data_IF_575496214339
#
_entry.id   IF_575496214339
#
_cell.length_a   1.000
_cell.length_b   1.000
_cell.length_c   1.000
_cell.angle_alpha   90.00
_cell.angle_beta   90.00
_cell.angle_gamma   90.00
#
_symmetry.space_group_name_H-M   'P 1'
#
loop_
_entity.id
_entity.type
_entity.pdbx_description
1 polymer ?
#
# COMPACT_ATOMS: atom_id res chain seq x y z
N UNK A 1 -5.33 -25.69 3.71
CA UNK A 1 -4.48 -24.81 5.09
C UNK A 1 -5.00 -24.47 5.77
N UNK A 2 -4.78 -24.71 7.26
CA UNK A 2 -4.99 -24.64 8.84
C UNK A 2 -5.03 -22.92 9.10
N UNK A 3 -5.61 -22.31 9.30
CA UNK A 3 -5.89 -21.36 10.11
C UNK A 3 -4.43 -21.47 11.56
N UNK A 4 -3.71 -20.76 11.96
CA UNK A 4 -2.56 -20.84 12.75
C UNK A 4 -3.29 -20.98 14.48
N UNK A 5 -2.73 -21.91 14.72
CA UNK A 5 -3.53 -21.74 16.37
C UNK A 5 -3.14 -20.75 17.40
N UNK A 6 -3.77 -20.22 18.09
CA UNK A 6 -3.75 -18.93 18.80
C UNK A 6 -2.75 -18.74 19.72
N UNK A 7 -2.48 -19.63 20.23
CA UNK A 7 -1.97 -20.28 21.52
C UNK A 7 -1.73 -21.97 21.58
N UNK A 8 -0.33 -22.54 21.74
CA UNK A 8 -0.35 -23.74 21.27
C UNK A 8 0.92 -24.13 22.48
N UNK A 9 -0.11 -24.74 23.87
CA UNK A 9 1.25 -24.99 24.61
C UNK A 9 1.99 -26.43 24.72
N UNK A 10 1.58 -27.12 23.56
CA UNK A 10 2.51 -28.16 23.28
C UNK A 10 3.45 -28.09 21.88
N UNK A 11 3.25 -26.87 21.55
CA UNK A 11 4.48 -26.80 20.61
C UNK A 11 5.69 -27.29 21.02
N UNK A 12 6.74 -27.12 20.24
CA UNK A 12 8.02 -28.09 20.52
C UNK A 12 8.84 -26.99 19.47
N UNK A 13 8.47 -26.30 18.53
CA UNK A 13 9.08 -25.45 17.29
C UNK A 13 10.11 -24.96 18.36
N UNK A 14 11.87 -24.89 17.49
CA UNK A 14 12.49 -24.26 17.91
C UNK A 14 12.62 -22.50 16.95
N UNK A 15 13.40 -21.73 17.48
CA UNK A 15 13.32 -20.81 17.05
C UNK A 15 13.89 -20.27 15.18
N UNK A 16 14.65 -21.35 15.06
CA UNK A 16 14.95 -21.73 13.94
C UNK A 16 14.42 -22.50 12.76
N UNK A 17 13.41 -23.37 13.50
CA UNK A 17 12.21 -24.13 12.64
C UNK A 17 11.21 -23.34 12.33
N UNK A 18 11.15 -22.16 13.08
CA UNK A 18 10.00 -20.76 12.52
C UNK A 18 9.68 -21.14 10.94
N UNK A 19 8.72 -20.64 10.60
CA UNK A 19 8.36 -20.67 9.01
C UNK A 19 7.01 -19.23 9.03
N UNK A 20 7.13 -18.81 8.05
CA UNK A 20 6.20 -17.54 7.50
C UNK A 20 5.29 -17.92 7.54
N UNK A 21 4.74 -19.31 6.86
CA UNK A 21 3.52 -19.95 7.18
C UNK A 21 3.71 -21.46 7.36
N UNK A 22 2.77 -22.35 7.59
CA UNK A 22 3.00 -23.80 8.22
C UNK A 22 3.79 -24.33 9.30
N UNK A 23 4.09 -23.65 9.66
CA UNK A 23 4.88 -23.51 11.36
C UNK A 23 4.15 -23.99 12.26
N UNK A 24 4.96 -24.62 13.56
CA UNK A 24 4.00 -24.83 15.01
C UNK A 24 4.43 -24.24 15.90
N UNK A 25 4.48 -22.62 15.55
CA UNK A 25 4.34 -21.63 16.84
C UNK A 25 3.64 -21.96 18.23
N UNK A 26 4.49 -21.70 18.98
CA UNK A 26 3.48 -21.48 20.12
C UNK A 26 2.76 -20.22 20.33
N UNK A 27 2.85 -19.28 19.80
CA UNK A 27 1.93 -17.90 19.37
C UNK A 27 2.10 -17.33 20.54
N UNK A 28 3.47 -17.20 20.58
CA UNK A 28 4.07 -16.44 21.96
C UNK A 28 4.76 -15.03 20.98
N UNK A 29 4.54 -13.59 21.16
CA UNK A 29 5.39 -12.92 20.58
C UNK A 29 6.00 -12.14 21.66
N UNK A 30 7.33 -12.92 21.40
CA UNK A 30 8.49 -12.29 22.33
C UNK A 30 9.59 -11.71 21.44
N UNK A 31 8.86 -10.43 21.88
CA UNK A 31 10.66 -9.60 21.28
C UNK A 31 12.23 -9.39 21.33
N UNK A 32 12.63 -10.27 22.44
CA UNK A 32 13.76 -10.53 22.99
C UNK A 32 14.52 -11.61 22.25
N UNK A 33 13.77 -12.37 21.84
CA UNK A 33 13.86 -13.53 20.81
C UNK A 33 12.86 -13.80 19.60
N UNK A 34 13.35 -13.23 18.38
CA UNK A 34 13.02 -13.39 16.72
C UNK A 34 13.81 -13.94 15.95
N UNK A 35 13.15 -15.05 15.19
CA UNK A 35 13.91 -15.62 13.71
C UNK A 35 14.12 -14.49 12.69
N UNK A 36 13.13 -13.75 12.48
CA UNK A 36 13.13 -12.56 11.45
C UNK A 36 13.27 -11.30 11.85
N UNK A 37 14.79 -11.10 11.59
CA UNK A 37 15.41 -9.63 12.58
C UNK A 37 14.55 -8.60 11.39
N UNK A 38 14.60 -9.19 10.19
CA UNK A 38 13.89 -7.49 9.28
C UNK A 38 12.45 -7.74 10.07
N UNK A 39 11.53 -8.51 10.53
CA UNK A 39 10.32 -8.19 11.26
C UNK A 39 10.63 -6.98 12.39
N UNK A 40 11.77 -6.77 13.64
CA UNK A 40 12.20 -6.50 14.54
C UNK A 40 12.50 -4.97 14.01
N UNK A 41 13.23 -4.46 12.95
CA UNK A 41 13.47 -3.77 12.29
C UNK A 41 12.44 -3.08 11.78
N UNK A 42 11.39 -3.62 10.77
CA UNK A 42 10.51 -2.94 10.47
C UNK A 42 9.28 -2.66 11.66
N UNK A 43 9.30 -3.53 12.63
CA UNK A 43 8.29 -2.95 13.41
C UNK A 43 8.36 -1.86 14.57
N UNK A 44 9.76 -1.39 14.60
CA UNK A 44 10.45 0.04 15.14
C UNK A 44 10.58 1.19 14.13
N UNK A 45 11.00 0.49 12.90
CA UNK A 45 10.60 1.62 11.94
C UNK A 45 8.88 2.39 12.00
N UNK A 46 7.95 1.32 11.69
CA UNK A 46 6.94 1.36 11.97
C UNK A 46 5.84 2.11 13.09
N UNK A 47 6.69 1.89 14.01
CA UNK A 47 6.34 2.73 15.60
C UNK A 47 6.89 4.32 15.29
N UNK A 48 8.14 4.13 15.18
CA UNK A 48 8.93 5.45 14.58
C UNK A 48 7.85 6.28 13.53
N UNK A 49 6.88 5.92 12.68
CA UNK A 49 6.71 6.34 12.03
C UNK A 49 4.89 6.91 12.08
N UNK A 50 4.84 6.91 13.41
CA UNK A 50 2.73 7.25 13.82
C UNK A 50 3.17 8.65 13.65
N UNK A 51 1.72 8.77 13.57
CA UNK A 51 1.55 9.91 13.05
C UNK A 51 -0.16 10.19 13.18
N UNK A 52 -0.31 11.30 13.25
CA UNK A 52 -2.15 11.66 13.49
C UNK A 52 -2.53 12.40 12.98
N UNK A 53 -3.53 12.05 11.92
CA UNK A 53 -4.18 13.00 10.66
C UNK A 53 -4.68 14.53 10.90
N UNK A 54 -5.51 14.67 12.09
CA UNK A 54 -5.61 15.94 12.61
C UNK A 54 -4.77 17.55 12.83
N UNK A 55 -3.46 16.19 12.98
CA UNK A 55 -2.40 17.29 12.75
C UNK A 55 -1.62 18.14 11.23
N UNK A 56 -2.61 17.25 10.27
CA UNK A 56 -2.38 18.34 9.03
C UNK A 56 -3.55 19.34 8.98
N UNK A 57 -2.66 20.59 8.17
CA UNK A 57 -3.19 21.10 8.01
C UNK A 57 -4.24 22.05 6.68
N UNK A 58 -5.75 21.45 6.77
CA UNK A 58 -6.71 21.30 5.64
C UNK A 58 -7.15 22.93 5.28
N UNK A 59 -6.80 23.91 6.22
CA UNK A 59 -7.22 25.26 5.47
C UNK A 59 -7.45 25.84 4.47
N UNK A 60 -6.03 25.80 4.06
CA UNK A 60 -5.65 26.13 1.91
C UNK A 60 -6.50 25.24 1.05
N UNK A 61 -6.75 23.75 1.64
CA UNK A 61 -6.88 22.81 0.81
C UNK A 61 -8.60 23.11 0.31
N UNK A 62 -9.35 23.48 1.83
CA UNK A 62 -10.56 23.83 1.65
C UNK A 62 -11.01 25.28 0.80
N UNK A 63 -9.91 26.11 0.48
CA UNK A 63 -9.68 27.01 -0.47
C UNK A 63 -9.14 26.61 -2.13
N UNK A 64 -8.61 25.57 -2.03
CA UNK A 64 -7.86 25.36 -3.20
C UNK A 64 -8.72 24.61 -4.11
N UNK A 65 -9.68 23.80 -3.45
CA UNK A 65 -10.37 22.55 -3.89
C UNK A 65 -11.88 23.78 -4.83
N UNK A 66 -12.27 24.68 -4.32
CA UNK A 66 -13.04 25.81 -4.68
C UNK A 66 -12.81 26.19 -6.21
N UNK A 67 -11.65 26.34 -6.36
CA UNK A 67 -10.65 26.81 -7.44
C UNK A 67 -10.11 26.06 -8.71
N UNK A 68 -10.01 24.70 -7.54
CA UNK A 68 -9.18 23.47 -9.27
C UNK A 68 -10.36 23.47 -10.41
N UNK A 69 -9.79 23.43 -11.17
CA UNK A 69 -10.34 23.25 -12.76
C UNK A 69 -11.50 21.92 -12.46
N UNK A 70 -12.76 21.87 -13.49
CA UNK A 70 -13.12 20.72 -13.54
C UNK A 70 -12.77 19.27 -13.41
N UNK A 71 -11.76 18.91 -14.18
CA UNK A 71 -10.58 17.70 -14.77
C UNK A 71 -9.96 17.88 -13.65
N UNK A 72 -9.25 18.91 -12.92
CA UNK A 72 -8.56 18.28 -11.56
C UNK A 72 -9.19 18.24 -10.34
N UNK A 73 -10.38 18.39 -9.99
CA UNK A 73 -11.56 18.41 -9.00
C UNK A 73 -12.23 16.84 -9.36
N UNK A 74 -12.36 16.57 -10.46
CA UNK A 74 -13.23 15.51 -10.54
C UNK A 74 -11.79 13.81 -10.47
N UNK A 75 -10.70 14.27 -11.38
CA UNK A 75 -9.75 13.36 -10.53
C UNK A 75 -9.37 13.35 -9.53
N UNK A 76 -9.43 14.28 -8.62
CA UNK A 76 -8.84 14.54 -7.11
C UNK A 76 -9.88 13.71 -6.50
N UNK A 77 -11.45 14.06 -6.45
CA UNK A 77 -12.63 13.03 -6.65
C UNK A 77 -12.41 11.50 -6.10
N UNK A 78 -12.38 11.17 -7.35
CA UNK A 78 -12.00 10.12 -7.99
C UNK A 78 -11.20 8.86 -7.20
N UNK A 79 -9.91 9.82 -6.91
CA UNK A 79 -8.55 9.24 -6.58
C UNK A 79 -8.91 9.26 -5.03
N UNK A 80 -9.76 9.63 -4.26
CA UNK A 80 -9.57 9.73 -2.67
C UNK A 80 -10.62 8.89 -2.68
N UNK A 81 -11.85 8.87 -3.47
CA UNK A 81 -13.30 8.00 -3.40
C UNK A 81 -11.99 6.35 -3.68
N UNK A 82 -11.57 6.01 -4.48
CA UNK A 82 -10.44 5.23 -4.70
C UNK A 82 -9.46 4.30 -3.39
N UNK A 83 -9.08 5.68 -2.77
CA UNK A 83 -7.82 4.79 -1.83
C UNK A 83 -8.95 5.09 -0.57
N UNK A 84 -10.06 5.38 -0.39
CA UNK A 84 -10.36 5.39 0.90
C UNK A 84 -11.23 3.44 0.77
N UNK A 85 -11.58 3.35 -0.54
CA UNK A 85 -11.98 1.96 -0.62
C UNK A 85 -10.96 0.90 -0.50
N UNK A 86 -9.64 1.16 -1.04
CA UNK A 86 -8.24 0.52 -0.64
C UNK A 86 -8.14 -0.15 0.61
N UNK A 87 -8.21 1.18 1.25
CA UNK A 87 -7.31 0.88 2.89
C UNK A 87 -8.67 0.23 3.67
N UNK A 88 -9.64 0.79 3.47
CA UNK A 88 -11.16 -0.53 4.26
C UNK A 88 -10.56 -1.81 3.53
N UNK A 89 -10.85 -1.75 2.47
CA UNK A 89 -10.32 -3.14 2.15
C UNK A 89 -9.28 -3.79 2.78
N UNK A 90 -8.00 -3.65 2.38
CA UNK A 90 -6.65 -3.99 3.17
C UNK A 90 -7.46 -4.05 5.00
N UNK A 91 -7.51 -3.24 5.78
CA UNK A 91 -8.16 -3.01 7.08
C UNK A 91 -8.16 -4.41 7.53
N UNK A 92 -9.34 -4.91 7.03
CA UNK A 92 -10.47 -6.27 7.14
C UNK A 92 -9.57 -7.34 6.11
N UNK A 93 -9.33 -7.18 5.10
CA UNK A 93 -8.41 -8.28 4.25
C UNK A 93 -6.95 -9.06 5.11
N UNK A 94 -5.97 -8.05 5.36
CA UNK A 94 -4.84 -8.16 6.47
C UNK A 94 -5.15 -8.78 7.71
N UNK A 95 -6.58 -8.85 8.08
CA UNK A 95 -6.71 -9.50 9.59
C UNK A 95 -7.70 -10.86 9.59
N UNK A 96 -8.54 -10.85 8.32
CA UNK A 96 -9.44 -11.78 8.20
C UNK A 96 -8.89 -12.83 7.37
N UNK A 97 -7.85 -12.32 6.46
CA UNK A 97 -7.48 -13.55 4.93
C UNK A 97 -5.84 -13.51 4.95
N UNK A 98 -5.25 -13.04 5.93
CA UNK A 98 -3.84 -12.53 5.43
C UNK A 98 -2.93 -13.60 6.84
N UNK A 99 -3.14 -12.68 7.95
CA UNK A 99 -2.21 -12.69 9.24
C UNK A 99 -3.13 -13.77 10.02
N UNK A 100 -4.29 -14.78 9.52
CA UNK A 100 -4.58 -15.76 10.79
C UNK A 100 -4.12 -17.50 9.57
N UNK A 101 -3.28 -17.17 8.98
CA UNK A 101 -2.29 -18.04 8.28
C UNK A 101 -1.13 -18.42 8.64
N UNK A 102 -0.64 -16.97 8.83
CA UNK A 102 0.79 -16.55 8.92
C UNK A 102 1.10 -17.54 10.21
N UNK A 103 2.51 -18.06 10.78
CA UNK A 103 2.68 -18.41 11.63
C UNK A 103 3.64 -18.00 12.44
N UNK A 104 4.33 -17.13 12.23
CA UNK A 104 5.48 -16.25 12.42
C UNK A 104 4.61 -15.43 13.69
N UNK A 105 5.12 -15.59 14.95
CA UNK A 105 4.31 -14.38 15.71
C UNK A 105 5.13 -12.92 15.84
N UNK A 106 5.92 -12.69 15.06
CA UNK A 106 7.07 -11.70 14.75
C UNK A 106 6.31 -10.72 13.34
N UNK A 107 6.18 -11.89 12.59
CA UNK A 107 5.01 -10.73 11.31
C UNK A 107 3.85 -10.56 11.58
N UNK A 108 3.39 -11.65 12.78
CA UNK A 108 1.80 -11.13 13.16
C UNK A 108 2.07 -9.90 13.82
N UNK A 109 2.61 -9.29 14.57
CA UNK A 109 2.88 -7.83 14.95
C UNK A 109 2.59 -7.30 13.96
N UNK A 110 3.50 -7.38 13.06
CA UNK A 110 4.07 -6.34 12.15
C UNK A 110 2.16 -6.35 11.48
N UNK A 111 1.94 -7.14 11.01
CA UNK A 111 0.19 -6.95 9.97
C UNK A 111 -0.22 -6.50 11.17
N UNK A 112 -0.46 -6.89 12.29
CA UNK A 112 -1.21 -5.99 13.21
C UNK A 112 -1.40 -4.05 13.00
N UNK A 113 -0.44 -3.87 13.09
CA UNK A 113 0.25 -2.32 13.34
C UNK A 113 -0.07 -1.82 11.67
N UNK A 114 0.24 -2.78 10.71
CA UNK A 114 -0.09 -2.18 9.08
C UNK A 114 -1.73 -2.31 9.18
N UNK A 115 -2.54 -2.86 9.63
CA UNK A 115 -4.27 -2.97 9.88
C UNK A 115 -4.17 -2.21 11.05
N UNK A 116 -3.94 -1.23 11.59
CA UNK A 116 -3.51 -0.44 12.58
C UNK A 116 -3.59 0.85 11.35
N UNK A 117 -2.22 0.86 11.00
CA UNK A 117 -1.71 1.79 9.59
C UNK A 117 -3.26 2.33 8.74
N UNK A 118 -3.80 0.90 8.35
CA UNK A 118 -4.91 1.01 7.23
C UNK A 118 -6.02 1.98 7.51
N UNK A 119 -6.24 1.61 9.22
CA UNK A 119 -7.14 2.44 9.78
C UNK A 119 -7.39 3.71 9.74
N UNK A 120 -5.55 4.02 10.33
CA UNK A 120 -5.48 5.39 10.37
C UNK A 120 -5.15 6.00 9.17
N UNK A 121 -5.31 5.08 7.92
CA UNK A 121 -5.30 6.12 6.61
C UNK A 121 -6.71 6.30 6.24
N UNK A 122 -7.64 5.69 6.44
CA UNK A 122 -9.17 5.69 6.55
C UNK A 122 -9.72 6.88 7.12
N UNK A 123 -9.05 7.09 8.24
CA UNK A 123 -9.43 7.96 9.41
C UNK A 123 -9.05 9.63 8.81
N UNK A 124 -7.65 9.83 7.92
CA UNK A 124 -7.10 11.08 7.27
C UNK A 124 -7.67 10.91 6.27
N UNK A 125 -8.29 10.35 5.35
CA UNK A 125 -9.47 10.25 4.87
C UNK A 125 -10.92 10.97 4.80
N UNK A 126 -10.91 10.72 6.04
CA UNK A 126 -11.93 11.41 6.56
C UNK A 126 -11.79 12.85 6.63
N UNK A 127 -10.73 13.23 7.61
CA UNK A 127 -10.31 15.14 7.72
C UNK A 127 -9.76 15.21 6.41
N UNK A 128 -9.44 14.89 5.41
CA UNK A 128 -9.59 14.87 3.57
C UNK A 128 -11.00 15.68 3.64
N UNK A 129 -11.92 14.71 2.93
CA UNK A 129 -13.36 14.76 2.65
C UNK A 129 -14.17 15.63 3.55
N UNK A 130 -14.14 15.81 5.31
CA UNK A 130 -14.64 16.83 5.75
C UNK A 130 -14.25 18.46 5.40
N UNK A 131 -13.07 18.35 5.18
CA UNK A 131 -12.35 19.77 4.61
C UNK A 131 -12.90 20.25 2.89
N UNK A 132 -13.20 19.51 2.66
CA UNK A 132 -13.66 19.62 0.89
C UNK A 132 -15.07 20.34 0.75
N UNK A 133 -16.19 19.21 1.51
CA UNK A 133 -17.51 19.07 0.99
C UNK A 133 -18.20 19.02 2.62
N UNK A 134 -19.22 19.75 2.62
CA UNK A 134 -20.06 19.64 3.59
C UNK A 134 -21.08 18.06 3.16
N UNK A 135 -21.10 17.69 2.30
CA UNK A 135 -22.04 16.47 2.25
C UNK A 135 -20.90 15.14 1.93
N UNK A 136 -20.06 14.56 2.77
CA UNK A 136 -19.12 13.52 2.52
C UNK A 136 -19.44 12.61 1.79
N UNK A 137 -20.53 12.02 1.73
CA UNK A 137 -21.09 10.92 1.34
C UNK A 137 -21.02 11.35 -0.72
N UNK A 138 -21.07 12.32 -1.12
CA UNK A 138 -20.62 12.37 -2.63
C UNK A 138 -19.42 11.69 -2.97
N UNK A 139 -18.09 11.92 -1.89
CA UNK A 139 -17.02 11.09 -2.16
C UNK A 139 -16.96 9.69 -1.52
N UNK A 140 -17.70 9.24 -0.96
CA UNK A 140 -17.55 8.10 -0.27
C UNK A 140 -18.89 6.97 -1.03
N UNK A 141 -19.99 7.86 -2.11
CA UNK A 141 -20.93 6.63 -2.52
C UNK A 141 -20.28 6.78 -3.99
N UNK A 142 -18.98 7.68 -4.37
CA UNK A 142 -18.73 7.41 -5.97
C UNK A 142 -18.96 6.47 -6.66
N UNK A 143 -18.84 5.23 -5.86
CA UNK A 143 -18.77 3.72 -6.58
C UNK A 143 -20.08 3.56 -7.09
N UNK A 144 -21.22 4.02 -6.45
CA UNK A 144 -22.51 4.04 -7.39
C UNK A 144 -22.78 4.54 -8.18
N UNK A 145 -22.31 5.64 -8.44
CA UNK A 145 -22.17 6.45 -9.70
C UNK A 145 -21.29 6.03 -10.87
N UNK A 146 -20.44 6.43 -10.50
CA UNK A 146 -19.17 6.04 -11.26
C UNK A 146 -19.16 4.65 -11.48
N UNK A 147 -19.32 4.35 -12.69
CA UNK A 147 -18.82 3.24 -14.04
C UNK A 147 -17.44 2.10 -13.33
N UNK A 148 -16.54 3.14 -13.98
CA UNK A 148 -15.04 2.37 -14.15
C UNK A 148 -14.40 2.80 -12.62
N UNK A 149 -14.42 3.65 -11.67
CA UNK A 149 -14.35 3.18 -10.07
C UNK A 149 -15.03 2.04 -9.20
N UNK A 150 -16.63 1.71 -9.54
CA UNK A 150 -16.98 0.43 -9.79
C UNK A 150 -16.40 -0.95 -10.01
N UNK A 151 -16.42 -1.07 -11.49
CA UNK A 151 -15.50 -1.44 -12.02
C UNK A 151 -13.91 -2.22 -11.53
N UNK A 152 -13.07 -1.34 -11.50
CA UNK A 152 -11.84 -1.28 -10.46
C UNK A 152 -12.14 -1.82 -9.50
N UNK A 153 -13.08 -1.26 -8.13
CA UNK A 153 -13.40 -1.75 -6.69
C UNK A 153 -13.65 -3.37 -6.79
N UNK A 154 -14.50 -3.34 -7.89
CA UNK A 154 -15.12 -5.32 -8.27
C UNK A 154 -13.85 -6.23 -8.08
N UNK A 155 -13.12 -5.61 -9.34
CA UNK A 155 -12.13 -6.43 -9.67
C UNK A 155 -11.26 -6.66 -8.31
N UNK A 156 -10.67 -5.77 -7.94
CA UNK A 156 -9.77 -5.71 -6.69
C UNK A 156 -10.31 -6.44 -5.60
N UNK A 157 -11.91 -6.24 -5.37
CA UNK A 157 -11.99 -7.20 -4.77
C UNK A 157 -12.59 -8.74 -4.82
N UNK A 158 -12.61 -9.00 -5.85
CA UNK A 158 -12.54 -10.22 -6.47
C UNK A 158 -11.48 -11.17 -6.48
N UNK A 159 -10.09 -10.58 -6.96
CA UNK A 159 -9.07 -10.64 -6.36
C UNK A 159 -8.82 -11.18 -5.24
N UNK A 160 -9.07 -11.07 -3.98
CA UNK A 160 -8.81 -11.06 -2.91
C UNK A 160 -9.73 -12.43 -2.14
N UNK A 161 -11.31 -11.87 -2.60
CA UNK A 161 -12.46 -13.17 -2.56
C UNK A 161 -12.30 -14.29 -2.88
N UNK A 162 -11.49 -14.44 -4.46
CA UNK A 162 -11.19 -15.69 -4.85
C UNK A 162 -10.17 -16.59 -4.46
N UNK A 163 -9.47 -15.46 -4.00
CA UNK A 163 -8.17 -16.31 -3.09
C UNK A 163 -8.54 -16.73 -1.93
N UNK A 164 -9.24 -15.99 -0.71
CA UNK A 164 -9.63 -16.61 0.40
C UNK A 164 -10.71 -17.66 0.17
N UNK A 165 -11.64 -17.78 -0.78
CA UNK A 165 -12.72 -18.68 -1.31
C UNK A 165 -11.87 -19.86 -1.36
N UNK A 166 -12.67 -21.17 -0.72
CA UNK A 166 -12.97 -22.58 -0.79
C UNK A 166 -11.78 -22.90 0.12
N UNK A 167 -11.12 -24.29 -0.67
CA UNK A 167 -9.71 -24.88 0.01
C UNK A 167 -8.68 -24.08 -0.02
N UNK A 168 -8.06 -22.98 0.94
CA UNK A 168 -7.03 -22.39 0.94
C UNK A 168 -5.60 -23.35 1.06
N UNK A 169 -5.23 -23.03 0.10
CA UNK A 169 -3.69 -23.68 -0.63
C UNK A 169 -2.83 -22.81 0.07
N UNK A 170 -1.32 -23.38 0.01
CA UNK A 170 0.01 -22.81 -0.16
C UNK A 170 -0.29 -21.66 -1.17
N UNK A 171 -0.05 -22.28 -2.62
CA UNK A 171 0.10 -21.25 -3.42
C UNK A 171 -1.04 -20.14 -3.55
N UNK A 172 -2.42 -20.72 -2.93
CA UNK A 172 -3.42 -19.50 -2.92
C UNK A 172 -3.12 -18.30 -1.99
N UNK A 173 -2.33 -18.43 -0.84
CA UNK A 173 -2.07 -17.23 -0.01
C UNK A 173 -0.74 -16.96 -0.69
N UNK A 174 -0.32 -17.90 -0.91
CA UNK A 174 1.31 -16.94 -1.95
C UNK A 174 0.96 -15.96 -2.87
N UNK A 175 -0.59 -16.49 -3.53
CA UNK A 175 -0.82 -15.38 -4.64
C UNK A 175 -1.12 -14.30 -4.02
N UNK A 176 -2.00 -14.24 -2.28
CA UNK A 176 -2.19 -13.35 -1.83
C UNK A 176 -1.22 -12.30 -1.46
N UNK A 177 -0.12 -13.04 -1.09
CA UNK A 177 1.11 -12.04 -0.83
C UNK A 177 1.37 -11.01 -2.08
N UNK A 178 1.60 -11.75 -3.04
CA UNK A 178 1.85 -10.91 -4.76
C UNK A 178 0.28 -10.58 -4.39
N UNK A 179 -1.09 -10.46 -4.40
CA UNK A 179 -1.49 -9.36 -4.52
C UNK A 179 -1.75 -8.07 -3.50
N UNK A 180 -1.11 -8.12 -2.66
CA UNK A 180 -0.91 -7.51 -1.61
C UNK A 180 -0.10 -6.16 -2.14
N UNK A 181 1.27 -6.92 -2.67
CA UNK A 181 2.36 -5.82 -3.23
C UNK A 181 1.56 -5.13 -4.48
N UNK A 182 0.90 -5.80 -4.84
CA UNK A 182 0.21 -5.36 -6.58
C UNK A 182 -0.72 -3.99 -5.56
N UNK A 183 -1.19 -4.15 -4.93
CA UNK A 183 -2.24 -3.25 -4.20
C UNK A 183 -1.29 -1.86 -3.78
N UNK A 184 -0.59 -2.26 -2.85
CA UNK A 184 0.70 -1.50 -1.76
C UNK A 184 1.38 -0.65 -3.12
N UNK A 185 1.89 -1.42 -4.12
CA UNK A 185 3.00 -0.83 -4.27
C UNK A 185 2.55 -0.25 -5.91
N UNK A 186 1.30 -0.81 -6.31
CA UNK A 186 1.04 0.14 -7.65
C UNK A 186 -0.01 0.64 -7.81
N UNK A 187 -1.41 0.19 -7.23
CA UNK A 187 -2.32 1.22 -7.20
C UNK A 187 -2.17 2.59 -5.94
N UNK A 188 -1.75 1.76 -5.11
CA UNK A 188 -1.84 3.51 -4.13
C UNK A 188 -0.62 4.43 -4.47
N UNK A 189 0.38 4.07 -5.53
CA UNK A 189 1.62 5.03 -5.63
C UNK A 189 1.27 5.09 -6.90
N UNK A 190 -0.10 4.90 -8.02
CA UNK A 190 -0.71 5.27 -8.60
C UNK A 190 -1.81 6.76 -8.36
N UNK A 191 -2.59 6.81 -7.31
CA UNK A 191 -3.32 7.43 -6.87
C UNK A 191 -2.55 8.39 -6.03
N UNK A 192 -1.10 8.35 -5.57
CA UNK A 192 -0.24 8.96 -4.09
C UNK A 192 -0.08 10.38 -5.75
N UNK A 193 0.67 9.61 -7.23
CA UNK A 193 0.88 10.80 -8.11
C UNK A 193 0.11 11.49 -8.62
N UNK A 194 -1.10 11.60 -8.62
CA UNK A 194 -2.19 12.04 -8.98
C UNK A 194 -2.12 13.19 -8.17
N UNK A 195 -2.00 13.13 -6.71
CA UNK A 195 -2.24 13.53 -5.68
C UNK A 195 -1.15 15.12 -5.78
N UNK A 196 0.15 14.49 -6.09
CA UNK A 196 1.28 15.21 -6.14
C UNK A 196 1.40 16.17 -7.36
N UNK A 197 0.87 15.65 -8.51
CA UNK A 197 0.24 16.59 -9.66
C UNK A 197 -0.30 17.96 -9.06
N UNK A 198 -1.09 17.78 -8.42
CA UNK A 198 -1.63 19.06 -7.66
C UNK A 198 -0.84 19.60 -6.89
N UNK A 199 0.15 19.32 -5.85
CA UNK A 199 0.70 19.20 -5.02
C UNK A 199 1.97 20.22 -5.73
N UNK A 200 2.27 19.74 -6.99
CA UNK A 200 3.37 19.87 -7.30
C UNK A 200 3.01 21.34 -8.13
N UNK A 201 2.23 21.59 -8.34
CA UNK A 201 0.89 22.96 -8.95
C UNK A 201 1.07 24.19 -7.95
N UNK A 202 1.26 23.93 -6.59
CA UNK A 202 1.39 24.72 -5.20
C UNK A 202 -0.42 24.96 -4.96
N UNK A 203 -1.06 23.25 -5.23
CA UNK A 203 -2.71 23.08 -4.87
C UNK A 203 -2.78 22.16 -3.98
N UNK A 204 -3.49 22.23 -3.22
CA UNK A 204 -4.14 21.37 -2.34
C UNK A 204 -2.41 20.42 -1.32
N UNK A 205 -2.06 21.68 -0.93
CA UNK A 205 -0.66 20.66 -0.07
C UNK A 205 -0.81 20.57 1.52
N UNK A 206 -1.69 19.99 1.57
CA UNK A 206 -2.46 19.36 2.77
C UNK A 206 -2.62 18.04 2.62
N UNK A 207 -3.37 17.69 1.17
CA UNK A 207 -3.54 16.65 1.01
C UNK A 207 -2.79 16.03 0.36
N UNK A 208 -1.66 16.54 -0.26
CA UNK A 208 -0.24 16.15 -0.56
C UNK A 208 0.64 15.68 0.75
N UNK A 209 0.75 16.34 2.04
CA UNK A 209 1.24 16.09 3.22
C UNK A 209 0.87 14.92 3.62
N UNK A 210 -0.71 14.67 3.58
CA UNK A 210 -1.73 13.46 4.09
C UNK A 210 -0.94 12.56 3.29
N UNK A 211 -1.13 12.18 2.11
CA UNK A 211 -0.75 11.23 1.06
C UNK A 211 1.23 10.83 1.33
N UNK A 212 1.75 11.93 1.61
CA UNK A 212 3.18 11.32 1.99
C UNK A 212 3.37 11.17 3.27
N UNK A 213 2.79 10.95 4.42
CA UNK A 213 2.44 9.83 5.23
C UNK A 213 1.61 8.89 5.16
N UNK A 214 1.34 8.64 4.14
CA UNK A 214 0.62 7.54 4.12
C UNK A 214 1.34 6.71 3.16
N UNK A 215 2.15 7.05 1.92
CA UNK A 215 3.74 6.95 1.42
C UNK A 215 4.38 6.12 1.72
N UNK A 216 4.82 6.98 3.17
CA UNK A 216 5.66 6.18 3.96
C UNK A 216 5.96 5.35 4.46
N UNK A 217 4.52 4.87 5.30
CA UNK A 217 3.54 3.89 6.08
C UNK A 217 3.92 2.44 4.68
N UNK A 218 3.22 2.94 3.60
CA UNK A 218 3.54 1.87 2.24
C UNK A 218 4.52 1.69 1.61
N UNK A 219 6.17 2.31 2.34
CA UNK A 219 7.07 1.44 1.96
C UNK A 219 7.79 0.15 3.14
N UNK A 220 6.85 1.11 4.31
CA UNK A 220 7.16 -0.15 4.75
C UNK A 220 6.32 -1.42 4.70
N UNK A 221 4.81 -1.52 4.22
CA UNK A 221 4.18 -2.52 3.92
C UNK A 221 4.43 -2.72 3.14
N UNK A 222 5.03 -2.38 2.14
CA UNK A 222 5.65 -3.01 0.46
C UNK A 222 7.40 -3.97 1.25
N UNK A 223 7.99 -3.39 2.27
CA UNK A 223 8.99 -4.52 2.65
C UNK A 223 8.61 -5.69 3.46
N UNK A 224 7.10 -5.68 4.11
CA UNK A 224 7.07 -6.87 4.95
C UNK A 224 6.31 -7.60 3.40
N UNK A 225 5.46 -7.30 2.53
CA UNK A 225 5.17 -8.70 2.00
C UNK A 225 6.75 -8.83 0.96
N UNK A 226 7.51 -8.21 0.54
CA UNK A 226 8.65 -8.59 -0.04
C UNK A 226 9.32 -9.49 1.03
N UNK A 227 9.61 -9.39 2.14
CA UNK A 227 10.28 -9.89 3.30
C UNK A 227 9.18 -11.51 3.66
N UNK A 228 8.26 -11.40 3.41
CA UNK A 228 7.60 -12.12 3.43
C UNK A 228 7.80 -13.06 2.15
N UNK A 229 7.76 -13.03 1.29
CA UNK A 229 7.90 -13.81 0.00
C UNK A 229 9.38 -14.34 -0.20
N UNK A 230 10.70 -13.18 -0.24
CA UNK A 230 11.84 -13.76 -0.08
C UNK A 230 12.29 -14.78 0.87
N UNK A 231 11.41 -14.61 1.85
CA UNK A 231 11.69 -15.64 3.29
C UNK A 231 11.05 -16.81 2.54
N UNK A 232 9.82 -17.26 2.56
CA UNK A 232 8.85 -18.34 1.48
C UNK A 232 9.75 -18.88 0.66
N UNK A 233 10.11 -17.67 -0.29
CA UNK A 233 11.44 -18.25 -1.36
C UNK A 233 12.38 -19.21 -0.63
N UNK A 234 13.00 -18.88 0.43
CA UNK A 234 14.31 -19.39 1.23
C UNK A 234 13.99 -21.02 1.78
N UNK A 235 12.93 -20.91 2.78
CA UNK A 235 11.86 -21.99 3.42
C UNK A 235 11.39 -23.12 2.58
N UNK A 236 10.72 -22.31 1.38
CA UNK A 236 10.06 -23.50 0.91
C UNK A 236 10.14 -23.37 -0.92
N UNK A 237 11.33 -23.76 -1.43
CA UNK A 237 11.72 -22.94 -2.49
C UNK A 237 10.22 -24.06 -4.02
N UNK A 238 9.82 -25.15 -3.48
CA UNK A 238 9.61 -25.96 -4.33
C UNK A 238 7.62 -25.23 -4.60
N UNK A 239 7.41 -24.22 -4.00
CA UNK A 239 6.41 -23.40 -4.40
C UNK A 239 6.58 -22.42 -5.29
N UNK A 240 7.81 -22.26 -5.35
CA UNK A 240 8.22 -20.84 -6.67
C UNK A 240 8.87 -21.77 -8.14
N UNK A 241 7.09 -22.22 -8.91
CA UNK A 241 7.27 -23.02 -9.93
C UNK A 241 7.24 -21.85 -11.17
N UNK A 242 7.85 -22.23 -11.68
CA UNK A 242 7.14 -21.32 -13.31
C UNK A 242 6.40 -21.36 -13.74
N UNK A 243 4.63 -22.06 -13.33
CA UNK A 243 3.36 -22.24 -13.43
C UNK A 243 3.10 -20.49 -12.47
N UNK A 244 4.00 -21.04 -11.31
CA UNK A 244 3.16 -20.18 -10.08
C UNK A 244 3.85 -18.65 -10.97
N UNK A 245 5.01 -18.46 -11.14
CA UNK A 245 5.69 -17.10 -11.31
C UNK A 245 4.96 -16.74 -12.96
N UNK A 246 4.42 -17.44 -13.64
CA UNK A 246 3.40 -16.97 -14.84
C UNK A 246 2.38 -16.19 -14.02
N UNK A 247 1.49 -17.12 -13.16
CA UNK A 247 0.48 -16.66 -12.69
C UNK A 247 0.58 -15.47 -11.98
N UNK A 248 1.86 -15.05 -11.23
CA UNK A 248 2.41 -13.80 -10.60
C UNK A 248 2.72 -12.60 -11.95
N UNK A 249 2.80 -12.96 -13.10
CA UNK A 249 3.30 -12.22 -14.09
C UNK A 249 1.76 -12.02 -14.86
N UNK A 250 1.27 -12.74 -14.49
CA UNK A 250 -0.28 -12.21 -15.67
C UNK A 250 -1.34 -11.23 -14.47
N UNK A 251 -1.02 -11.76 -12.95
CA UNK A 251 -1.72 -10.45 -12.31
C UNK A 251 -1.16 -9.26 -12.39
N UNK A 252 -0.08 -9.43 -12.40
CA UNK A 252 1.06 -7.84 -12.70
C UNK A 252 0.81 -7.24 -13.69
N UNK A 253 0.67 -8.15 -15.23
CA UNK A 253 0.37 -7.78 -16.29
C UNK A 253 -1.20 -6.89 -16.37
N UNK A 254 -2.42 -8.10 -15.28
CA UNK A 254 -3.16 -7.62 -15.86
C UNK A 254 -4.02 -6.03 -14.53
N UNK A 255 -3.05 -5.98 -13.21
CA UNK A 255 -2.97 -4.57 -12.80
C UNK A 255 -2.37 -3.39 -13.48
N UNK A 256 -1.39 -3.80 -14.34
CA UNK A 256 -1.13 -2.61 -14.79
C UNK A 256 -1.91 -2.14 -16.10
N UNK A 257 -2.69 -2.75 -17.31
CA UNK A 257 -3.79 -2.96 -17.70
C UNK A 257 -4.95 -1.66 -16.98
N UNK A 258 -5.27 -2.47 -15.94
CA UNK A 258 -6.17 -2.02 -15.31
C UNK A 258 -6.01 -0.75 -14.69
N UNK A 259 -5.02 -0.36 -13.75
CA UNK A 259 -4.52 1.13 -13.31
C UNK A 259 -4.04 1.69 -14.67
N UNK A 260 -3.37 1.45 -15.37
CA UNK A 260 -3.17 2.68 -16.83
C UNK A 260 -4.95 2.52 -17.30
N UNK A 261 -5.49 1.89 -17.48
CA UNK A 261 -6.88 2.58 -18.26
C UNK A 261 -7.95 3.28 -17.09
N UNK A 262 -7.56 3.28 -15.62
CA UNK A 262 -8.03 3.59 -14.65
C UNK A 262 -7.46 5.20 -14.67
N UNK A 263 -6.02 5.36 -14.55
CA UNK A 263 -5.20 6.61 -14.84
C UNK A 263 -5.75 7.42 -16.49
N UNK A 264 -5.80 7.02 -17.38
CA UNK A 264 -6.37 7.63 -18.61
C UNK A 264 -7.67 8.08 -18.67
N UNK A 265 -8.63 7.57 -17.28
CA UNK A 265 -10.00 7.77 -17.39
C UNK A 265 -10.16 8.70 -16.48
N UNK A 266 -9.41 8.90 -15.24
CA UNK A 266 -9.13 10.06 -14.43
C UNK A 266 -8.82 10.73 -14.78
N UNK A 267 -8.22 11.07 -15.49
CA UNK A 267 -7.17 12.49 -16.11
C UNK A 267 -7.71 13.19 -17.09
N UNK A 268 -8.15 12.41 -18.17
CA UNK A 268 -8.77 12.35 -19.69
C UNK A 268 -7.83 13.19 -20.41
N UNK A 269 -6.39 12.97 -20.47
CA UNK A 269 -5.63 14.09 -20.91
C UNK A 269 -5.94 15.51 -20.37
N UNK A 270 -6.41 15.94 -19.36
CA UNK A 270 -6.55 17.14 -19.08
C UNK A 270 -5.58 17.55 -17.68
N UNK A 271 -5.09 16.96 -16.86
CA UNK A 271 -4.03 17.05 -16.04
C UNK A 271 -2.70 17.21 -16.82
N UNK A 272 -2.28 18.29 -16.56
CA UNK A 272 -0.84 18.76 -16.83
C UNK A 272 0.16 17.51 -15.98
N UNK A 273 1.23 17.14 -17.06
CA UNK A 273 2.10 16.22 -16.75
C UNK A 273 1.93 14.49 -17.04
N UNK A 274 0.35 14.41 -17.31
CA UNK A 274 -0.08 13.41 -16.82
C UNK A 274 -0.63 12.61 -18.81
N UNK A 275 0.38 12.26 -19.26
CA UNK A 275 -0.44 11.67 -20.55
C UNK A 275 -0.69 10.43 -20.60
N UNK A 276 -1.72 9.53 -21.13
CA UNK A 276 -2.00 8.26 -21.29
C UNK A 276 -0.52 7.47 -21.58
N UNK A 277 0.51 8.01 -22.20
CA UNK A 277 1.58 7.30 -22.59
C UNK A 277 2.57 7.39 -20.89
N UNK A 278 2.88 8.56 -20.42
CA UNK A 278 3.35 8.86 -19.23
C UNK A 278 2.60 7.66 -17.53
N UNK A 279 1.50 7.91 -17.91
CA UNK A 279 0.83 6.99 -16.88
C UNK A 279 0.80 5.87 -16.98
N UNK A 280 0.49 4.68 -18.23
CA UNK A 280 0.94 3.37 -18.69
C UNK A 280 2.56 3.52 -18.36
N UNK A 281 3.57 3.85 -19.08
CA UNK A 281 4.64 3.68 -18.48
C UNK A 281 5.48 3.94 -17.09
N UNK A 282 4.78 4.72 -16.27
CA UNK A 282 5.02 4.90 -14.70
C UNK A 282 4.44 3.58 -13.60
N UNK A 283 3.07 2.84 -14.41
CA UNK A 283 2.89 2.16 -13.73
C UNK A 283 3.20 0.70 -14.02
N UNK A 284 4.02 0.97 -15.46
CA UNK A 284 5.22 -0.09 -15.73
C UNK A 284 6.33 -0.29 -15.16
N UNK A 285 6.88 1.22 -14.98
CA UNK A 285 8.04 1.27 -13.79
C UNK A 285 7.56 0.59 -12.56
N UNK A 286 6.65 0.78 -12.24
CA UNK A 286 6.47 0.23 -10.62
C UNK A 286 6.55 -0.94 -10.42
N UNK A 287 5.58 -1.48 -11.70
CA UNK A 287 5.75 -3.31 -11.45
C UNK A 287 6.64 -4.25 -11.74
N UNK A 288 8.04 -3.22 -12.77
CA UNK A 288 9.29 -3.66 -12.62
C UNK A 288 10.01 -3.72 -11.19
N UNK A 289 9.85 -2.45 -10.98
CA UNK A 289 10.58 -2.79 -9.37
C UNK A 289 10.19 -3.65 -8.26
N UNK A 290 8.93 -3.64 -8.18
CA UNK A 290 8.26 -4.53 -7.40
C UNK A 290 8.40 -6.17 -7.80
N UNK A 291 8.73 -6.45 -8.99
CA UNK A 291 8.88 -7.61 -9.15
C UNK A 291 10.42 -8.13 -9.01
N UNK A 292 11.50 -6.67 -9.03
CA UNK A 292 12.44 -6.93 -8.94
C UNK A 292 12.71 -7.58 -7.11
N UNK A 293 12.10 -6.58 -6.50
CA UNK A 293 12.45 -7.17 -5.23
C UNK A 293 11.85 -8.54 -4.75
N UNK A 294 11.37 -8.92 -5.12
CA UNK A 294 10.88 -10.49 -5.05
C UNK A 294 11.87 -11.39 -5.45
N UNK A 295 12.81 -11.13 -6.44
CA UNK A 295 13.62 -11.80 -7.28
C UNK A 295 13.45 -12.55 -8.32
N UNK A 296 11.98 -11.45 -9.26
CA UNK A 296 11.54 -11.91 -10.39
C UNK A 296 12.43 -10.83 -11.76
N UNK A 297 12.51 -11.31 -12.86
CA UNK A 297 12.88 -10.55 -13.93
C UNK A 297 11.98 -9.45 -14.06
N UNK A 298 12.43 -7.86 -14.55
CA UNK A 298 11.04 -7.06 -14.71
C UNK A 298 10.57 -7.53 -16.24
N UNK A 299 9.43 -7.13 -16.39
CA UNK A 299 8.66 -7.16 -17.29
C UNK A 299 8.72 -6.42 -18.84
N UNK A 300 8.80 -5.23 -18.01
CA UNK A 300 8.58 -3.98 -19.35
C UNK A 300 10.01 -3.38 -19.51
N UNK A 301 11.14 -3.52 -18.69
CA UNK A 301 11.92 -2.96 -18.94
C UNK A 301 11.77 -1.55 -19.25
N UNK A 302 11.26 -0.35 -18.86
CA UNK A 302 11.29 0.78 -19.01
C UNK A 302 12.06 1.43 -17.58
N UNK A 303 11.83 3.26 -18.25
CA UNK A 303 12.63 4.07 -16.90
C UNK A 303 11.64 4.66 -16.45
N UNK A 304 11.83 5.73 -15.48
CA UNK A 304 10.77 6.01 -14.72
C UNK A 304 10.78 7.84 -15.67
N UNK A 305 9.27 7.69 -15.90
CA UNK A 305 8.80 9.64 -16.37
C UNK A 305 8.43 10.20 -16.05
N UNK A 306 8.44 10.36 -14.72
CA UNK A 306 8.13 11.13 -13.59
C UNK A 306 8.84 11.05 -12.40
N UNK A 307 10.19 11.01 -12.75
CA UNK A 307 11.46 11.04 -11.34
C UNK A 307 10.87 11.97 -10.19
N UNK A 308 10.43 13.67 -10.32
CA UNK A 308 10.21 14.61 -9.67
C UNK A 308 9.09 13.94 -8.67
N UNK A 309 8.44 12.71 -8.34
CA UNK A 309 7.52 11.97 -7.56
C UNK A 309 8.05 11.97 -6.68
N UNK A 310 9.48 10.46 -6.92
CA UNK A 310 10.27 10.39 -5.79
C UNK A 310 10.61 11.61 -5.00
N UNK A 311 11.08 12.53 -5.71
CA UNK A 311 11.63 13.54 -4.30
C UNK A 311 10.54 14.28 -3.99
N UNK A 312 9.12 14.39 -4.57
CA UNK A 312 7.97 14.86 -3.92
C UNK A 312 7.82 14.52 -2.54
N UNK A 313 7.79 12.73 -2.84
CA UNK A 313 7.43 12.34 -1.94
C UNK A 313 8.14 12.68 -0.43
N UNK A 314 9.78 12.33 -0.62
CA UNK A 314 10.79 12.22 0.22
C UNK A 314 10.51 13.03 1.29
N UNK A 315 10.40 12.94 2.62
CA UNK A 315 10.41 14.26 3.62
C UNK A 315 11.60 14.97 3.97
N UNK A 316 12.94 13.95 3.60
CA UNK A 316 14.34 14.95 3.52
C UNK A 316 14.36 15.86 2.52
N UNK A 317 14.11 16.31 1.66
CA UNK A 317 14.02 17.01 0.48
C UNK A 317 13.16 18.40 0.69
N UNK A 318 12.33 18.15 1.46
CA UNK A 318 11.61 19.79 1.80
C UNK A 318 11.51 20.63 2.94
N UNK A 319 12.44 21.60 2.74
CA UNK A 319 12.67 22.36 3.56
C UNK A 319 11.21 23.34 4.45
N UNK A 320 10.64 22.67 5.68
CA UNK A 320 9.83 23.26 6.17
C UNK A 320 10.40 24.48 6.56
N UNK A 321 9.42 25.48 6.01
CA UNK A 321 9.84 27.39 6.24
C UNK A 321 9.52 27.13 7.75
N UNK A 322 10.17 27.78 9.04
CA UNK A 322 10.53 27.44 10.57
C UNK A 322 9.48 28.32 10.91
N UNK A 323 8.80 29.51 10.02
CA UNK A 323 7.54 30.00 10.68
C UNK A 323 6.09 30.03 10.19
N UNK A 324 6.11 29.12 9.53
CA UNK A 324 4.45 28.67 9.17
C UNK A 324 4.09 27.35 9.47
N UNK A 325 4.64 26.56 10.12
CA UNK A 325 4.35 25.39 10.50
C UNK A 325 4.46 25.65 12.17
N UNK A 326 3.17 24.38 12.89
CA UNK A 326 3.71 23.75 14.18
C UNK A 326 4.66 22.41 14.14
N UNK A 327 5.62 23.01 14.55
CA UNK A 327 6.88 21.64 14.13
C UNK A 327 6.26 20.38 14.87
N UNK A 328 5.59 19.62 14.06
CA UNK A 328 5.04 18.42 13.87
C UNK A 328 6.63 17.16 14.67
N UNK A 329 7.80 17.46 15.39
CA UNK A 329 8.75 16.69 15.74
C UNK A 329 8.28 14.95 15.75
N UNK A 330 7.89 14.45 14.84
CA UNK A 330 7.79 12.73 14.27
C UNK A 330 9.27 12.56 14.39
N UNK A 331 9.80 11.76 15.49
CA UNK A 331 11.01 11.32 15.86
C UNK A 331 11.14 10.01 14.17
N UNK A 332 11.85 10.33 13.44
CA UNK A 332 11.77 9.92 11.83
C UNK A 332 12.85 8.37 12.44
N UNK A 333 12.17 7.43 12.09
CA UNK A 333 12.90 6.28 11.29
C UNK A 333 13.42 6.88 10.63
N UNK A 334 14.95 5.91 10.21
CA UNK A 334 15.75 6.01 9.19
C UNK A 334 15.55 4.46 8.69
N UNK A 335 15.21 4.77 7.33
CA UNK A 335 15.40 3.50 7.20
C UNK A 335 16.45 3.00 6.33
N UNK A 336 17.39 2.31 6.65
CA UNK A 336 18.33 1.72 6.08
C UNK A 336 17.74 0.49 5.59
N UNK A 337 17.76 0.56 3.59
CA UNK A 337 17.46 -0.72 2.53
C UNK A 337 18.72 -1.92 3.23
N UNK A 338 19.51 -1.83 3.58
CA UNK A 338 20.33 -2.98 3.97
C UNK A 338 20.02 -3.68 4.95
N UNK A 339 19.32 -3.01 6.01
CA UNK A 339 18.43 -3.96 7.25
C UNK A 339 17.12 -4.77 6.84
N UNK A 340 16.84 -4.68 5.52
CA UNK A 340 15.98 -5.79 5.24
C UNK A 340 16.03 -6.70 3.82
#
# INVERSE_FOLDING_TARGET
>A
MERKIIYNPNSKESLNDRRVFGGNSDGMINFTRMKYQWALNLWDTMEANTWFPREVQMTQDAKDYKYLTPAEKRMYDLVLSQLIFMDSLQTNNLMDNINPYITAPEINACLSRQSYEEANHSKSYAVMVESISDNTDLIYDMWKTDAKLKEKNTYIAEVYKNLSQGELTDEKLLLALFANQILEGLYFYAGFAAIYALGKSGKMLGSSQMIRFIQRDEVTHLLLFQNMINSVRKERPELFTSELEEKVRSMFRKAVELEASWGSYITQGQILGFTDAIITQYIQYLADRRLEAVGYKAEYSVKHPIPWVDGYASFNDQRTNFFEGNVVNYSKGSIDFDDF
#
